data_IF_129655324930
#
_entry.id   IF_129655324930
#
_cell.length_a   1.000
_cell.length_b   1.000
_cell.length_c   1.000
_cell.angle_alpha   90.00
_cell.angle_beta   90.00
_cell.angle_gamma   90.00
#
_symmetry.space_group_name_H-M   'P 1'
#
loop_
_entity.id
_entity.type
_entity.pdbx_description
1 polymer ?
#
# COMPACT_ATOMS: atom_id res chain seq x y z
N UNK A 1 16.62 -9.85 -31.76
CA UNK A 1 15.80 -9.98 -31.83
C UNK A 1 14.47 -10.85 -30.96
N UNK A 2 15.90 -11.31 -30.46
CA UNK A 2 15.25 -13.59 -29.16
C UNK A 2 14.44 -12.46 -28.28
N UNK A 3 14.79 -11.46 -27.30
CA UNK A 3 13.88 -11.51 -26.22
C UNK A 3 12.81 -10.65 -26.13
N UNK A 4 12.37 -10.07 -27.25
CA UNK A 4 11.03 -9.81 -27.18
C UNK A 4 9.77 -10.70 -27.01
N UNK A 5 10.09 -11.97 -27.59
CA UNK A 5 8.89 -13.31 -27.74
C UNK A 5 8.75 -13.99 -26.44
N UNK A 6 9.73 -13.82 -25.58
CA UNK A 6 9.60 -14.72 -24.61
C UNK A 6 8.34 -13.94 -23.35
N UNK A 7 8.53 -13.04 -23.63
CA UNK A 7 6.94 -11.81 -23.04
C UNK A 7 5.91 -12.36 -23.29
N UNK A 8 5.25 -13.00 -24.41
CA UNK A 8 4.31 -13.19 -25.00
C UNK A 8 3.83 -14.51 -24.98
N UNK A 9 4.57 -15.73 -24.05
CA UNK A 9 4.64 -16.68 -24.54
C UNK A 9 3.64 -17.35 -22.64
N UNK A 10 3.75 -16.42 -21.75
CA UNK A 10 3.07 -16.66 -20.28
C UNK A 10 1.45 -16.11 -20.49
N UNK A 11 0.76 -15.33 -21.43
CA UNK A 11 -0.44 -14.94 -21.26
C UNK A 11 -1.31 -16.14 -22.22
N UNK A 12 -0.81 -17.28 -22.82
CA UNK A 12 -1.39 -18.17 -23.32
C UNK A 12 -1.57 -19.20 -22.96
N UNK A 13 -1.68 -19.53 -21.52
CA UNK A 13 -1.61 -20.96 -20.58
C UNK A 13 -2.99 -21.15 -20.51
N UNK A 14 -3.83 -22.19 -21.03
CA UNK A 14 -4.74 -22.38 -20.37
C UNK A 14 -5.55 -22.15 -19.24
N UNK A 15 -4.47 -22.29 -18.07
CA UNK A 15 -4.37 -22.30 -16.61
C UNK A 15 -5.07 -20.41 -16.62
N UNK A 16 -4.01 -19.84 -17.13
CA UNK A 16 -4.55 -18.20 -16.95
C UNK A 16 -5.92 -17.94 -17.40
N UNK A 17 -6.66 -18.63 -18.25
CA UNK A 17 -7.94 -18.15 -18.97
C UNK A 17 -8.38 -17.14 -19.83
N UNK A 18 -7.13 -16.67 -20.51
CA UNK A 18 -6.89 -15.28 -20.99
C UNK A 18 -6.75 -14.12 -20.29
N UNK A 19 -6.55 -14.29 -19.12
CA UNK A 19 -6.02 -13.23 -17.96
C UNK A 19 -3.92 -13.00 -18.29
N UNK A 20 -3.54 -11.82 -18.38
CA UNK A 20 -2.58 -11.82 -18.32
C UNK A 20 -1.77 -11.56 -16.77
N UNK A 21 -0.50 -11.51 -16.41
CA UNK A 21 -0.21 -11.39 -14.87
C UNK A 21 -0.44 -9.96 -14.31
N UNK A 22 -0.63 -8.86 -15.13
CA UNK A 22 -1.39 -7.56 -14.32
C UNK A 22 -2.84 -8.16 -13.89
N UNK A 23 -3.52 -8.73 -14.51
CA UNK A 23 -4.71 -9.11 -14.06
C UNK A 23 -4.96 -10.40 -13.32
N UNK A 24 -3.97 -11.35 -13.24
CA UNK A 24 -4.01 -11.82 -12.20
C UNK A 24 -3.62 -11.43 -10.53
N UNK A 25 -2.26 -10.46 -10.62
CA UNK A 25 -2.24 -9.42 -9.72
C UNK A 25 -3.72 -8.93 -9.02
N UNK A 26 -3.75 -8.13 -9.89
CA UNK A 26 -5.11 -7.34 -10.02
C UNK A 26 -6.70 -8.23 -9.50
N UNK A 27 -6.49 -9.65 -9.76
CA UNK A 27 -8.12 -10.22 -9.03
C UNK A 27 -7.28 -10.64 -7.82
N UNK A 28 -6.40 -11.56 -7.20
CA UNK A 28 -5.74 -11.35 -5.90
C UNK A 28 -6.44 -10.11 -5.05
N UNK A 29 -5.82 -9.25 -5.56
CA UNK A 29 -5.97 -7.92 -4.68
C UNK A 29 -7.60 -7.62 -4.63
N UNK A 30 -7.94 -7.77 -5.41
CA UNK A 30 -9.73 -7.50 -5.79
C UNK A 30 -10.76 -8.10 -4.56
N UNK A 31 -9.50 -9.65 -4.68
CA UNK A 31 -10.58 -10.75 -3.95
C UNK A 31 -11.06 -10.53 -2.27
N UNK A 32 -10.60 -9.74 -2.05
CA UNK A 32 -10.79 -9.42 -0.75
C UNK A 32 -12.01 -8.89 -0.01
N UNK A 33 -12.07 -8.01 -1.00
CA UNK A 33 -13.35 -6.52 -1.29
C UNK A 33 -14.35 -7.22 -1.90
N UNK A 34 -14.63 -8.44 -2.18
CA UNK A 34 -15.65 -9.47 -2.41
C UNK A 34 -16.14 -9.76 -1.39
N UNK A 35 -15.67 -10.09 -0.40
CA UNK A 35 -16.11 -11.09 0.79
C UNK A 35 -16.72 -10.08 1.59
N UNK A 36 -17.31 -8.45 2.27
CA UNK A 36 -18.22 -8.35 2.95
C UNK A 36 -19.27 -8.57 1.81
N UNK A 37 -19.77 -8.57 0.58
CA UNK A 37 -21.16 -8.17 -0.25
C UNK A 37 -21.69 -9.79 -0.26
N UNK A 38 -20.26 -10.71 -0.41
CA UNK A 38 -21.27 -12.22 -0.33
C UNK A 38 -21.41 -12.14 1.02
N UNK A 39 -20.73 -12.50 2.28
CA UNK A 39 -21.49 -12.35 3.42
C UNK A 39 -22.57 -11.72 3.98
N UNK A 40 -22.49 -10.36 3.49
CA UNK A 40 -23.78 -9.72 3.85
C UNK A 40 -25.01 -10.45 3.19
N UNK A 41 -24.58 -11.00 1.47
CA UNK A 41 -26.08 -11.32 1.17
C UNK A 41 -26.56 -12.63 1.59
N UNK A 42 -25.40 -13.48 2.23
CA UNK A 42 -25.34 -14.81 2.81
C UNK A 42 -26.32 -14.87 4.29
N UNK A 43 -25.69 -13.53 5.22
CA UNK A 43 -26.71 -13.35 6.49
C UNK A 43 -27.87 -12.67 6.07
N UNK A 44 -28.19 -11.82 5.01
CA UNK A 44 -30.07 -11.73 4.74
C UNK A 44 -30.60 -12.79 4.46
N UNK A 45 -30.13 -13.95 3.89
CA UNK A 45 -31.00 -15.28 3.31
C UNK A 45 -31.30 -16.39 4.67
N UNK A 46 -30.11 -16.02 5.48
CA UNK A 46 -30.19 -17.20 6.43
C UNK A 46 -31.13 -17.05 7.37
N UNK A 47 -32.45 -16.40 7.29
CA UNK A 47 -33.37 -16.22 8.41
C UNK A 47 -34.21 -17.23 9.01
N UNK A 48 -34.44 -17.20 10.26
CA UNK A 48 -34.50 -18.39 11.39
C UNK A 48 -33.62 -19.28 11.54
N UNK A 49 -32.22 -18.95 11.71
CA UNK A 49 -31.52 -19.73 12.18
C UNK A 49 -30.82 -18.59 12.93
N UNK A 50 -30.87 -18.61 14.01
CA UNK A 50 -30.16 -17.43 15.10
C UNK A 50 -28.63 -17.48 15.13
N UNK A 51 -27.74 -18.93 15.21
CA UNK A 51 -26.59 -19.08 15.37
C UNK A 51 -25.98 -18.66 14.47
N UNK A 52 -26.24 -19.11 12.87
CA UNK A 52 -25.78 -18.97 11.65
C UNK A 52 -26.01 -17.31 11.56
N UNK A 53 -27.02 -16.53 12.07
CA UNK A 53 -26.71 -15.24 11.72
C UNK A 53 -26.05 -14.38 12.31
N UNK A 54 -25.95 -14.92 13.51
CA UNK A 54 -24.73 -14.74 14.93
C UNK A 54 -23.61 -14.63 14.11
N UNK A 55 -23.15 -15.95 13.48
CA UNK A 55 -21.92 -16.20 13.44
C UNK A 55 -21.54 -15.46 11.84
N UNK A 56 -22.29 -15.55 10.96
CA UNK A 56 -22.38 -14.37 9.60
C UNK A 56 -22.18 -13.03 10.19
N UNK A 57 -22.86 -12.38 10.74
CA UNK A 57 -23.02 -11.08 11.34
C UNK A 57 -21.41 -10.92 12.12
N UNK A 58 -20.48 -12.20 12.59
CA UNK A 58 -19.40 -11.84 13.26
C UNK A 58 -18.44 -12.07 11.91
N UNK A 59 -18.17 -12.82 11.44
CA UNK A 59 -17.70 -12.99 10.27
C UNK A 59 -17.67 -11.51 9.67
N UNK A 60 -18.50 -11.08 8.97
CA UNK A 60 -18.53 -9.77 8.32
C UNK A 60 -18.02 -8.88 9.25
N UNK A 61 -17.93 -8.33 10.53
CA UNK A 61 -17.27 -7.49 11.07
C UNK A 61 -15.86 -8.02 10.94
N UNK A 62 -15.45 -9.23 10.77
CA UNK A 62 -13.89 -9.36 11.11
C UNK A 62 -13.48 -9.40 9.68
N UNK A 63 -14.26 -9.68 8.31
CA UNK A 63 -13.49 -8.92 7.32
C UNK A 63 -13.49 -7.97 6.73
N UNK A 64 -14.39 -7.01 7.21
CA UNK A 64 -14.35 -5.77 7.59
C UNK A 64 -12.94 -5.11 8.13
N UNK A 65 -12.83 -5.53 9.26
CA UNK A 65 -11.50 -5.42 10.12
C UNK A 65 -10.23 -5.41 9.27
N UNK A 66 -10.22 -6.73 8.69
CA UNK A 66 -9.48 -7.31 8.27
C UNK A 66 -9.04 -6.30 6.92
N UNK A 67 -10.04 -5.94 6.01
CA UNK A 67 -9.89 -4.61 4.60
C UNK A 67 -9.45 -3.90 4.94
N UNK A 68 -9.78 -3.18 6.42
CA UNK A 68 -9.27 -1.88 7.18
C UNK A 68 -7.47 -1.93 7.59
N UNK A 69 -6.91 -3.11 8.20
CA UNK A 69 -6.08 -3.53 8.30
C UNK A 69 -4.49 -3.39 7.22
N UNK A 70 -5.23 -4.26 5.90
CA UNK A 70 -4.69 -4.20 5.07
C UNK A 70 -4.45 -3.35 4.46
N UNK A 71 -5.75 -2.46 3.96
CA UNK A 71 -5.48 -0.93 3.35
C UNK A 71 -4.16 -0.43 3.96
N UNK A 72 -4.55 -0.04 5.32
CA UNK A 72 -3.11 0.28 6.42
C UNK A 72 -1.86 0.27 5.77
N UNK A 73 -1.74 -1.32 5.92
CA UNK A 73 -0.26 -1.66 5.49
C UNK A 73 -0.03 -1.52 3.88
N UNK A 74 -1.00 -1.23 3.16
CA UNK A 74 -0.55 -1.12 1.50
C UNK A 74 -0.04 0.76 1.96
N UNK A 75 -1.02 1.45 2.41
CA UNK A 75 -0.60 2.59 2.49
C UNK A 75 0.86 2.72 3.53
N UNK A 76 1.44 1.92 4.63
CA UNK A 76 2.53 1.89 5.49
C UNK A 76 3.58 1.65 4.26
N UNK A 77 3.22 0.45 3.20
CA UNK A 77 4.16 0.17 2.40
C UNK A 77 4.49 1.04 1.74
N UNK A 78 4.00 1.59 0.30
CA UNK A 78 3.96 3.08 -0.02
C UNK A 78 4.53 4.32 0.32
N UNK A 79 4.30 4.56 1.73
CA UNK A 79 4.77 5.76 2.65
C UNK A 79 6.19 5.05 2.10
N UNK A 80 6.69 4.05 3.13
CA UNK A 80 8.15 3.20 3.07
C UNK A 80 9.04 3.33 1.75
N UNK A 81 8.46 3.07 0.79
CA UNK A 81 8.84 2.63 -0.60
C UNK A 81 9.40 4.48 -0.81
N UNK A 82 8.51 5.24 -0.58
CA UNK A 82 8.60 6.68 -0.96
C UNK A 82 10.11 7.23 0.19
N UNK A 83 9.77 6.51 0.99
CA UNK A 83 11.27 6.97 2.00
C UNK A 83 12.24 6.46 1.40
N UNK A 84 12.49 5.01 1.59
CA UNK A 84 13.16 4.46 0.72
C UNK A 84 14.00 5.61 -0.74
N UNK A 85 13.01 5.29 -1.87
CA UNK A 85 13.64 6.62 -2.81
C UNK A 85 13.88 7.85 -2.30
N UNK A 86 13.46 8.82 -1.16
CA UNK A 86 14.38 10.11 -1.19
C UNK A 86 15.87 9.30 -0.49
N UNK A 87 16.05 8.82 0.54
CA UNK A 87 16.67 7.68 1.22
C UNK A 87 18.29 7.70 0.33
N UNK A 88 17.57 7.12 -0.92
CA UNK A 88 18.71 6.35 -1.87
C UNK A 88 19.23 7.88 -2.85
N UNK A 89 18.47 9.28 -2.71
CA UNK A 89 18.94 10.45 -3.35
C UNK A 89 19.37 11.26 -2.58
N UNK A 90 19.38 10.96 -0.98
CA UNK A 90 19.82 12.36 0.08
C UNK A 90 21.43 11.82 0.08
N UNK A 91 22.35 12.96 0.10
CA UNK A 91 23.74 12.36 0.54
C UNK A 91 24.25 12.24 1.98
N UNK A 92 24.60 11.14 2.06
CA UNK A 92 24.94 10.59 3.09
C UNK A 92 26.41 11.75 4.04
N UNK A 93 26.54 12.71 3.55
CA UNK A 93 27.54 13.58 4.28
C UNK A 93 26.69 14.46 4.71
N UNK A 94 25.36 14.71 4.39
CA UNK A 94 24.72 15.81 4.62
C UNK A 94 23.91 15.92 6.39
N UNK A 95 24.17 17.27 7.32
CA UNK A 95 23.82 16.84 8.25
C UNK A 95 22.70 18.12 8.59
N UNK A 96 21.60 17.72 9.60
CA UNK A 96 21.31 19.14 9.71
C UNK A 96 20.83 19.30 11.08
N UNK A 97 21.15 20.29 11.90
CA UNK A 97 21.11 20.53 13.63
C UNK A 97 19.43 20.99 13.42
N UNK A 98 18.85 20.04 14.76
CA UNK A 98 16.90 20.83 14.87
C UNK A 98 17.23 21.21 15.92
N UNK A 99 16.97 22.47 16.39
CA UNK A 99 16.80 22.81 17.94
C UNK A 99 16.05 22.08 18.89
N UNK A 100 14.86 21.09 18.67
CA UNK A 100 14.52 20.07 19.35
C UNK A 100 15.39 19.07 19.19
N UNK A 101 16.26 19.01 18.97
CA UNK A 101 16.97 17.88 18.95
C UNK A 101 18.31 17.99 19.77
N UNK A 102 18.66 17.04 20.64
CA UNK A 102 20.04 17.07 21.24
C UNK A 102 21.51 16.36 20.05
N UNK A 103 20.91 16.22 19.01
CA UNK A 103 21.94 15.47 18.00
C UNK A 103 21.47 16.03 16.07
N UNK A 104 22.96 15.99 15.90
CA UNK A 104 22.03 16.33 14.03
C UNK A 104 21.35 14.84 13.69
N UNK A 105 20.61 15.70 13.00
CA UNK A 105 19.85 14.35 11.53
C UNK A 105 20.53 14.50 10.70
N UNK A 106 21.20 13.65 10.39
CA UNK A 106 21.03 11.90 9.48
C UNK A 106 20.76 11.90 8.20
N UNK A 107 21.37 11.32 7.53
CA UNK A 107 20.92 10.28 6.11
C UNK A 107 20.00 8.86 7.43
N UNK A 108 20.95 8.70 8.15
CA UNK A 108 20.38 7.62 8.41
C UNK A 108 18.73 7.32 9.63
N UNK A 109 19.18 8.62 10.54
CA UNK A 109 17.77 8.73 11.35
C UNK A 109 16.36 8.81 10.82
N UNK A 110 16.62 9.13 9.29
CA UNK A 110 15.42 9.20 8.41
C UNK A 110 14.84 7.63 8.36
N UNK A 111 15.78 6.31 7.94
CA UNK A 111 15.12 5.19 8.53
C UNK A 111 14.09 4.85 9.68
N UNK A 112 14.73 5.77 10.76
CA UNK A 112 13.67 5.38 12.01
C UNK A 112 12.35 6.50 11.87
N UNK A 113 12.14 6.73 11.11
CA UNK A 113 10.92 8.08 10.91
C UNK A 113 10.02 6.95 9.75
N UNK A 114 8.60 8.29 9.46
CA UNK A 114 7.79 7.96 8.48
C UNK A 114 7.66 8.99 7.65
N UNK A 115 7.57 8.48 6.27
CA UNK A 115 7.33 9.79 5.75
C UNK A 115 5.14 10.58 5.58
N UNK A 116 4.92 11.35 6.48
CA UNK A 116 3.45 11.56 6.17
C UNK A 116 3.38 12.46 5.19
N UNK A 117 3.79 13.01 4.24
CA UNK A 117 3.77 13.98 3.12
C UNK A 117 5.38 14.50 2.59
N UNK A 118 4.71 14.71 1.42
CA UNK A 118 5.55 15.15 0.38
C UNK A 118 5.52 15.94 -0.43
N UNK A 119 6.27 16.68 -1.27
CA UNK A 119 5.79 17.48 -2.42
C UNK A 119 6.57 18.38 -2.44
N UNK A 120 6.64 18.89 -3.87
CA UNK A 120 7.99 20.19 -4.59
C UNK A 120 7.12 21.66 -3.64
N UNK A 121 7.94 22.02 -3.20
CA UNK A 121 7.98 23.84 -2.55
C UNK A 121 9.34 24.54 -3.27
N UNK A 122 8.85 25.59 -2.84
CA UNK A 122 9.79 26.75 -2.97
C UNK A 122 10.06 27.54 -1.76
N UNK A 123 11.40 28.15 -1.52
CA UNK A 123 11.47 28.32 -0.28
C UNK A 123 12.36 29.56 -0.51
N UNK A 124 11.43 30.70 -0.04
CA UNK A 124 12.00 32.06 0.02
C UNK A 124 13.63 32.70 0.82
N UNK A 125 14.61 32.52 0.55
CA UNK A 125 15.56 33.08 1.19
C UNK A 125 15.67 34.47 1.68
N UNK A 126 16.28 34.88 2.75
CA UNK A 126 16.65 36.07 3.22
C UNK A 126 16.88 37.30 2.21
N UNK A 127 17.92 37.11 1.80
CA UNK A 127 17.73 38.17 0.14
C UNK A 127 16.80 38.15 -0.93
N UNK A 128 15.41 37.79 -0.26
CA UNK A 128 13.95 37.80 -1.57
C UNK A 128 14.05 36.79 -2.31
N UNK A 129 15.37 36.20 -2.31
CA UNK A 129 15.24 34.67 -3.77
C UNK A 129 14.40 33.30 -3.67
N UNK A 130 13.63 33.43 -4.39
CA UNK A 130 12.85 31.51 -3.92
C UNK A 130 13.73 30.96 -4.84
N UNK A 131 14.27 29.46 -3.87
CA UNK A 131 15.38 28.66 -4.42
C UNK A 131 13.85 26.86 -4.58
#
# INVERSE_FOLDING_TARGET
MSRVVRRNRLSRSSVLRRHGVQECILLVTQRITKYPGLVDRILQNSKGNEVDQKDLSTALSLVKDLISTVDQEVHNQEKNARLQEIYSRVDGRTKAYLPSERGPFSKEEMLRRKVVHDGCMLWKTPAGRFK
#
